data_IF_854241950380
#
_entry.id   IF_854241950380
#
_cell.length_a   1.000
_cell.length_b   1.000
_cell.length_c   1.000
_cell.angle_alpha   90.00
_cell.angle_beta   90.00
_cell.angle_gamma   90.00
#
_symmetry.space_group_name_H-M   'P 1'
#
loop_
_entity.id
_entity.type
_entity.pdbx_description
1 polymer ?
#
# COMPACT_ATOMS: atom_id res chain seq x y z
N UNK A 1 41.14 7.37 -45.36
CA UNK A 1 41.70 7.76 -43.60
C UNK A 1 42.75 9.03 -42.96
N UNK A 2 42.25 9.87 -42.32
CA UNK A 2 42.34 10.99 -41.68
C UNK A 2 41.87 10.68 -40.05
N UNK A 3 43.03 10.41 -39.39
CA UNK A 3 42.22 9.98 -37.81
C UNK A 3 42.22 11.42 -37.03
N UNK A 4 41.01 11.43 -36.35
CA UNK A 4 41.17 12.39 -35.53
C UNK A 4 41.16 12.10 -34.43
N UNK A 5 42.41 12.34 -33.36
CA UNK A 5 42.80 11.87 -31.65
C UNK A 5 42.19 12.37 -31.13
N UNK A 6 41.16 12.27 -30.80
CA UNK A 6 40.44 13.49 -29.26
C UNK A 6 41.20 12.82 -28.20
N UNK A 7 42.22 14.16 -27.90
CA UNK A 7 43.33 13.99 -26.67
C UNK A 7 41.72 13.48 -25.41
N UNK A 8 41.87 12.90 -24.31
CA UNK A 8 41.70 12.02 -23.50
C UNK A 8 41.26 13.67 -22.19
N UNK A 9 42.17 14.87 -22.35
CA UNK A 9 42.21 15.20 -21.28
C UNK A 9 40.78 16.76 -21.55
N UNK A 10 40.06 16.63 -23.16
CA UNK A 10 38.48 17.42 -22.91
C UNK A 10 37.53 16.01 -22.64
N UNK A 11 37.28 15.29 -22.32
CA UNK A 11 36.29 14.25 -21.97
C UNK A 11 35.82 14.60 -19.98
N UNK A 12 37.64 14.95 -19.34
CA UNK A 12 37.12 15.27 -17.95
C UNK A 12 36.37 17.07 -17.82
N UNK A 13 36.65 17.78 -18.64
CA UNK A 13 36.53 19.52 -18.20
C UNK A 13 34.89 19.42 -17.75
N UNK A 14 34.19 18.54 -18.72
CA UNK A 14 32.66 18.90 -18.79
C UNK A 14 31.50 17.64 -17.94
N UNK A 15 32.26 17.03 -16.93
CA UNK A 15 31.54 16.36 -15.86
C UNK A 15 31.79 16.62 -14.62
N UNK A 16 32.48 17.56 -14.19
CA UNK A 16 33.09 18.41 -13.01
C UNK A 16 32.07 19.16 -12.15
N UNK A 17 30.90 19.78 -13.13
CA UNK A 17 29.88 21.29 -12.77
C UNK A 17 28.65 20.20 -12.66
N UNK A 18 28.40 18.95 -13.34
CA UNK A 18 26.96 18.19 -12.95
C UNK A 18 27.15 17.83 -11.41
N UNK A 19 28.07 17.14 -11.01
CA UNK A 19 28.78 16.75 -9.87
C UNK A 19 28.49 17.17 -8.58
N UNK A 20 28.68 18.70 -8.95
CA UNK A 20 28.61 19.57 -7.49
C UNK A 20 26.91 20.29 -7.58
N UNK A 21 26.35 19.94 -8.24
CA UNK A 21 24.63 20.41 -8.10
C UNK A 21 24.21 19.22 -7.72
N UNK A 22 24.22 18.45 -6.76
CA UNK A 22 24.11 17.12 -6.39
C UNK A 22 23.78 17.09 -5.26
N UNK A 23 25.35 17.39 -4.71
CA UNK A 23 25.82 17.00 -3.25
C UNK A 23 25.44 18.20 -2.19
N UNK A 24 24.72 19.58 -2.68
CA UNK A 24 24.46 21.05 -2.48
C UNK A 24 22.61 20.79 -2.42
N UNK A 25 22.06 19.76 -3.20
CA UNK A 25 20.52 19.30 -2.21
C UNK A 25 20.94 19.25 -0.57
N UNK A 26 21.84 19.85 0.58
CA UNK A 26 21.60 19.54 1.66
C UNK A 26 20.71 20.22 2.19
N UNK A 27 19.84 19.95 2.86
CA UNK A 27 18.73 20.88 3.47
C UNK A 27 17.90 21.95 3.01
N UNK A 28 18.30 22.39 2.18
CA UNK A 28 17.62 23.67 0.87
C UNK A 28 16.83 23.57 0.51
N UNK A 29 16.18 21.75 -0.23
CA UNK A 29 15.66 21.83 -0.89
C UNK A 29 14.07 21.18 0.03
N UNK A 30 14.36 20.41 1.43
CA UNK A 30 13.52 20.58 2.37
C UNK A 30 13.30 21.87 3.34
N UNK A 31 13.72 22.90 3.14
CA UNK A 31 13.05 24.08 3.76
C UNK A 31 12.28 25.00 2.92
N UNK A 32 12.37 24.70 1.57
CA UNK A 32 11.37 25.21 0.32
C UNK A 32 9.94 24.70 -0.14
N UNK A 33 9.66 23.40 0.88
CA UNK A 33 7.94 22.80 1.26
C UNK A 33 7.51 23.47 2.20
N UNK A 34 8.17 24.54 3.07
CA UNK A 34 7.49 25.49 4.13
C UNK A 34 6.19 25.67 3.47
N UNK A 35 5.88 26.29 2.50
CA UNK A 35 4.95 27.00 1.83
C UNK A 35 3.74 25.80 1.07
N UNK A 36 4.40 24.13 0.85
CA UNK A 36 3.03 23.65 0.21
C UNK A 36 2.31 22.65 0.97
N UNK A 37 1.34 23.20 1.08
CA UNK A 37 -0.06 22.87 1.75
C UNK A 37 0.21 21.04 2.01
N UNK A 38 0.34 21.15 3.17
CA UNK A 38 -0.29 19.29 3.46
C UNK A 38 -0.99 18.63 2.33
N UNK A 39 -0.76 17.71 1.67
CA UNK A 39 -1.20 16.50 0.94
C UNK A 39 -3.56 16.52 1.15
N UNK A 40 -3.92 16.50 0.74
CA UNK A 40 -5.38 16.04 1.03
C UNK A 40 -5.84 15.66 0.13
N UNK A 41 -6.26 14.19 0.22
CA UNK A 41 -6.96 13.24 -0.67
C UNK A 41 -8.33 13.21 0.25
N UNK A 42 -8.87 13.50 0.96
CA UNK A 42 -10.15 13.58 1.53
C UNK A 42 -11.09 14.20 0.21
N UNK A 43 -12.11 13.79 -0.18
CA UNK A 43 -12.71 14.36 -1.30
C UNK A 43 -14.41 14.54 -1.27
N UNK A 44 -14.76 15.67 -0.79
CA UNK A 44 -16.20 15.25 -0.43
C UNK A 44 -16.63 14.76 0.18
N UNK A 45 -15.66 14.43 1.50
CA UNK A 45 -16.31 13.50 2.93
C UNK A 45 -15.66 11.76 2.46
N UNK A 46 -14.97 11.49 1.39
CA UNK A 46 -14.39 10.41 1.09
C UNK A 46 -13.14 10.37 1.12
N UNK A 47 -12.56 9.55 1.74
CA UNK A 47 -10.99 9.26 2.08
C UNK A 47 -10.47 8.57 0.90
N UNK A 48 -9.84 9.43 -0.15
CA UNK A 48 -9.04 8.45 -1.15
C UNK A 48 -7.66 8.60 -0.70
N UNK A 49 -7.07 6.94 -0.90
CA UNK A 49 -5.66 6.78 0.06
C UNK A 49 -5.18 6.26 -1.09
N UNK A 50 -4.27 5.48 -1.20
CA UNK A 50 -2.86 4.62 -2.08
C UNK A 50 -2.22 3.15 -1.04
N UNK A 51 -2.23 2.45 -1.62
CA UNK A 51 -1.54 1.05 -1.40
C UNK A 51 -0.27 1.09 -1.98
N UNK A 52 0.96 1.18 -0.85
CA UNK A 52 2.54 1.57 -1.79
C UNK A 52 3.02 0.02 -2.96
N UNK A 53 1.76 -0.98 -3.05
CA UNK A 53 2.03 -1.28 -4.12
C UNK A 53 1.81 -0.86 -5.31
N UNK A 54 1.30 0.22 -5.55
CA UNK A 54 0.98 0.62 -6.87
C UNK A 54 2.06 1.31 -7.17
N UNK A 55 3.12 1.57 -5.90
CA UNK A 55 4.33 2.02 -6.77
C UNK A 55 5.67 1.05 -7.14
N UNK A 56 5.51 -0.18 -6.94
CA UNK A 56 6.19 -1.29 -7.76
C UNK A 56 7.12 -1.23 -8.66
N UNK A 57 6.77 -0.60 -9.09
CA UNK A 57 7.93 -0.51 -10.67
C UNK A 57 9.02 0.85 -10.24
N UNK A 58 8.88 1.09 -9.22
CA UNK A 58 9.90 2.43 -8.76
C UNK A 58 10.47 1.63 -7.30
N UNK A 59 11.65 2.87 -7.16
CA UNK A 59 12.72 2.28 -6.21
C UNK A 59 12.01 2.66 -4.79
N UNK A 60 11.96 1.25 -3.90
CA UNK A 60 10.85 1.55 -2.77
C UNK A 60 11.06 1.73 -1.38
N UNK A 61 11.86 2.36 -1.40
CA UNK A 61 12.03 3.04 0.17
C UNK A 61 11.49 3.85 0.97
N UNK A 62 10.76 3.50 2.30
CA UNK A 62 9.81 4.32 3.14
C UNK A 62 10.10 6.08 2.63
N UNK A 63 11.26 6.65 2.05
CA UNK A 63 11.22 7.82 2.21
C UNK A 63 11.00 7.85 0.64
N UNK A 64 11.36 7.08 -0.33
CA UNK A 64 10.76 7.46 -1.80
C UNK A 64 9.46 7.45 -2.02
N UNK A 65 8.87 5.91 -1.26
CA UNK A 65 7.60 5.79 -1.07
C UNK A 65 6.55 7.23 -1.32
N UNK A 66 7.27 7.84 0.60
CA UNK A 66 6.64 9.30 1.12
C UNK A 66 6.80 10.27 0.05
N UNK A 67 8.04 10.35 -0.95
CA UNK A 67 8.00 11.63 -2.18
C UNK A 67 6.84 11.41 -3.01
N UNK A 68 6.67 10.17 -3.70
CA UNK A 68 5.54 9.26 -4.42
C UNK A 68 4.39 9.83 -4.12
N UNK A 69 4.15 9.64 -2.57
CA UNK A 69 2.35 9.80 -1.98
C UNK A 69 2.40 11.03 -2.10
N UNK A 70 3.47 12.29 -1.82
CA UNK A 70 3.51 13.89 -1.67
C UNK A 70 3.06 14.18 -3.03
N UNK A 71 3.80 13.64 -4.18
CA UNK A 71 3.62 14.05 -5.69
C UNK A 71 1.92 13.97 -6.03
N UNK A 72 1.78 12.76 -5.74
CA UNK A 72 0.53 12.60 -6.03
C UNK A 72 -0.76 13.06 -5.23
N UNK A 73 -0.40 13.93 -4.17
CA UNK A 73 -1.06 14.85 -3.23
C UNK A 73 -2.38 13.73 -2.65
N UNK A 74 -1.96 12.81 -1.65
CA UNK A 74 -2.76 11.82 -0.75
C UNK A 74 -2.08 11.44 -0.15
N UNK A 75 -2.88 12.13 1.15
CA UNK A 75 -2.51 11.84 2.40
C UNK A 75 -3.06 10.57 3.49
N UNK A 76 -3.48 9.34 3.03
CA UNK A 76 -3.81 8.13 3.98
C UNK A 76 -3.66 7.23 2.71
N UNK A 77 -2.21 5.98 3.54
CA UNK A 77 -2.04 5.24 2.39
C UNK A 77 -1.77 3.54 3.58
N UNK A 78 -2.03 2.31 2.39
CA UNK A 78 -1.92 1.07 3.15
C UNK A 78 -0.51 0.96 2.43
N UNK A 79 0.40 0.52 3.88
CA UNK A 79 2.32 0.44 3.88
C UNK A 79 2.16 -0.51 3.48
N UNK A 80 2.71 -1.41 2.31
CA UNK A 80 2.72 -2.93 1.64
C UNK A 80 4.44 -3.29 1.83
N UNK A 81 4.60 -4.79 2.69
CA UNK A 81 5.27 -4.91 2.69
C UNK A 81 6.57 -4.47 3.39
N UNK A 82 8.10 -4.99 2.92
CA UNK A 82 9.03 -5.05 3.15
C UNK A 82 9.42 -3.38 4.11
N UNK A 83 8.96 -1.93 2.80
CA UNK A 83 9.40 -0.79 3.22
C UNK A 83 9.80 -0.25 4.74
N UNK A 84 8.75 -0.66 5.44
CA UNK A 84 8.78 -0.71 6.79
C UNK A 84 9.92 -1.59 8.00
N UNK A 85 9.91 -2.70 7.12
CA UNK A 85 10.97 -3.38 8.04
C UNK A 85 12.58 -2.83 8.24
N UNK A 86 12.15 -2.73 6.78
CA UNK A 86 13.95 -2.29 5.84
C UNK A 86 13.84 -0.78 6.82
N UNK A 87 13.49 0.02 6.90
CA UNK A 87 13.45 1.51 7.77
C UNK A 87 13.88 0.82 9.27
N UNK A 88 13.13 0.00 9.82
CA UNK A 88 13.56 -0.57 10.84
C UNK A 88 14.94 -1.54 10.94
N UNK A 89 15.77 -1.82 10.21
CA UNK A 89 16.71 -2.39 9.74
C UNK A 89 16.72 -4.15 9.80
N UNK A 90 15.76 -4.20 9.14
CA UNK A 90 15.62 -5.70 8.69
C UNK A 90 16.58 -6.62 8.25
N UNK A 91 17.55 -7.51 8.52
CA UNK A 91 18.74 -7.80 7.65
C UNK A 91 18.52 -8.43 6.48
N UNK A 92 19.50 -8.14 5.50
CA UNK A 92 19.61 -8.44 4.16
C UNK A 92 19.97 -9.91 3.84
N UNK A 93 19.31 -10.43 2.30
CA UNK A 93 20.25 -11.82 2.17
C UNK A 93 21.38 -11.72 1.69
N UNK A 94 22.43 -12.59 2.27
CA UNK A 94 23.85 -11.89 1.81
C UNK A 94 23.49 -13.50 0.60
N UNK A 95 24.69 -12.96 -0.04
CA UNK A 95 24.95 -13.46 -1.32
C UNK A 95 25.44 -15.18 -0.96
N UNK A 96 24.40 -16.04 -1.83
CA UNK A 96 25.03 -17.60 -1.41
C UNK A 96 24.07 -18.21 -0.41
N UNK A 97 23.56 -17.34 0.41
CA UNK A 97 22.31 -17.42 1.56
C UNK A 97 21.13 -18.46 0.97
N UNK A 98 20.92 -19.31 2.03
CA UNK A 98 19.54 -20.20 1.09
C UNK A 98 18.60 -19.24 1.45
N UNK A 99 17.31 -19.77 1.37
CA UNK A 99 16.32 -19.01 1.21
C UNK A 99 15.63 -19.52 2.87
N UNK A 100 15.65 -20.56 3.26
CA UNK A 100 15.24 -21.03 4.65
C UNK A 100 16.32 -20.40 6.19
N UNK A 101 17.66 -20.77 5.65
CA UNK A 101 18.45 -19.53 6.62
C UNK A 101 17.87 -18.23 6.80
N UNK A 102 17.88 -17.45 5.50
CA UNK A 102 17.77 -16.11 5.36
C UNK A 102 16.04 -15.56 6.46
N UNK A 103 14.95 -16.71 5.89
CA UNK A 103 14.05 -16.52 6.56
C UNK A 103 13.82 -16.57 7.76
N UNK A 104 14.69 -17.73 8.57
CA UNK A 104 15.03 -18.01 9.81
C UNK A 104 15.60 -16.96 10.38
N UNK A 105 16.72 -16.08 10.06
CA UNK A 105 17.31 -15.22 10.22
C UNK A 105 15.97 -13.08 10.21
N UNK A 106 15.29 -13.10 9.41
CA UNK A 106 14.03 -12.89 9.15
C UNK A 106 13.10 -12.61 10.40
N UNK A 107 12.83 -13.91 10.78
CA UNK A 107 12.27 -14.18 11.91
C UNK A 107 12.51 -14.02 13.56
N UNK A 108 13.91 -14.10 13.91
CA UNK A 108 14.68 -13.85 14.44
C UNK A 108 14.81 -12.69 14.94
N UNK A 109 15.05 -11.89 13.50
CA UNK A 109 14.88 -10.23 14.04
C UNK A 109 13.51 -9.48 14.16
N UNK A 110 12.36 -10.41 13.97
CA UNK A 110 11.28 -9.94 13.88
C UNK A 110 10.81 -10.19 15.53
N UNK A 111 11.05 -11.05 16.27
CA UNK A 111 11.40 -11.47 17.72
C UNK A 111 11.81 -10.16 18.74
N UNK A 112 12.82 -9.73 18.20
CA UNK A 112 13.32 -8.86 18.97
C UNK A 112 14.01 -7.34 18.92
N UNK A 113 13.35 -6.70 17.71
CA UNK A 113 13.50 -6.04 16.92
C UNK A 113 13.03 -4.54 17.49
N UNK A 114 13.41 -3.58 17.96
CA UNK A 114 12.48 -2.37 18.95
C UNK A 114 11.40 -1.70 17.79
N UNK A 115 10.59 -1.39 18.59
CA UNK A 115 9.51 -0.71 17.93
C UNK A 115 9.81 1.04 17.64
N UNK A 116 10.96 1.09 18.31
CA UNK A 116 11.31 3.02 18.17
C UNK A 116 11.51 3.39 16.72
N UNK A 117 12.17 1.96 15.55
CA UNK A 117 12.28 2.61 14.25
C UNK A 117 10.56 2.68 13.66
N UNK A 118 10.10 1.60 14.02
CA UNK A 118 8.41 2.21 13.52
C UNK A 118 7.90 3.31 14.25
N UNK A 119 7.88 3.62 15.35
CA UNK A 119 7.69 5.40 15.56
C UNK A 119 8.32 6.07 15.02
N UNK A 120 9.62 6.51 14.73
CA UNK A 120 10.36 7.17 13.72
C UNK A 120 9.53 7.14 12.56
N UNK A 121 9.10 6.03 11.49
CA UNK A 121 8.62 6.11 10.79
C UNK A 121 7.02 6.36 10.77
N UNK A 122 6.46 5.98 11.20
CA UNK A 122 4.94 6.85 11.40
C UNK A 122 5.27 8.48 11.88
N UNK A 123 6.24 8.95 12.69
CA UNK A 123 6.23 10.18 12.71
C UNK A 123 6.89 11.03 11.73
N UNK A 124 7.55 10.30 10.92
CA UNK A 124 8.12 11.13 9.77
C UNK A 124 6.95 11.19 8.13
N UNK A 125 5.99 9.97 8.56
CA UNK A 125 4.93 10.49 7.23
C UNK A 125 3.76 10.92 7.99
N UNK A 126 3.55 11.72 9.25
CA UNK A 126 2.88 12.27 10.00
C UNK A 126 3.17 13.70 10.21
N UNK A 127 4.36 13.51 10.24
CA UNK A 127 4.91 15.18 9.94
C UNK A 127 4.96 15.99 8.31
N UNK A 128 4.98 14.64 7.61
CA UNK A 128 4.27 15.49 6.23
C UNK A 128 3.00 15.68 5.79
N UNK A 129 2.43 15.18 6.79
CA UNK A 129 0.78 15.12 6.72
C UNK A 129 0.13 13.92 6.07
N UNK A 130 0.50 12.76 6.34
CA UNK A 130 0.40 11.38 5.72
C UNK A 130 -0.24 10.44 6.74
N UNK A 131 -0.75 9.80 6.74
CA UNK A 131 -1.36 8.60 8.01
C UNK A 131 -1.33 7.59 7.22
N UNK A 132 -0.27 6.63 8.14
CA UNK A 132 -0.53 5.48 7.60
C UNK A 132 -1.63 4.39 8.20
N UNK A 133 -2.81 4.10 7.73
CA UNK A 133 -4.03 3.34 8.35
C UNK A 133 -3.85 1.96 7.77
N UNK A 134 -3.26 1.56 7.44
CA UNK A 134 -3.25 0.12 7.42
C UNK A 134 -1.74 -0.22 7.21
N UNK A 135 -1.37 -1.13 7.23
CA UNK A 135 0.06 -2.13 7.21
C UNK A 135 -0.03 -3.52 6.76
N UNK A 136 0.71 -4.38 5.30
CA UNK A 136 0.52 -5.26 4.67
C UNK A 136 1.89 -5.91 4.95
N UNK A 137 2.22 -6.40 6.36
CA UNK A 137 3.17 -7.54 6.89
C UNK A 137 3.62 -8.85 5.89
N UNK A 138 4.75 -8.95 5.70
CA UNK A 138 5.06 -10.32 5.63
C UNK A 138 5.36 -11.38 6.63
N UNK A 139 4.14 -11.45 7.68
CA UNK A 139 4.75 -11.73 8.54
C UNK A 139 2.97 -12.53 9.21
N UNK A 140 2.21 -12.43 8.33
CA UNK A 140 0.74 -12.85 9.03
C UNK A 140 0.68 -14.40 8.17
N UNK A 141 1.43 -15.20 7.45
CA UNK A 141 1.49 -16.38 6.56
C UNK A 141 1.17 -17.61 7.91
N UNK A 142 0.58 -18.81 7.06
CA UNK A 142 0.36 -20.19 7.88
C UNK A 142 1.53 -20.70 7.99
N UNK A 143 2.73 -20.04 7.31
CA UNK A 143 3.90 -20.69 7.76
C UNK A 143 4.79 -19.69 8.81
N UNK A 144 4.31 -18.24 9.24
CA UNK A 144 4.34 -17.49 10.22
C UNK A 144 4.15 -18.10 11.48
N UNK A 145 5.63 -17.97 12.43
CA UNK A 145 5.42 -18.49 13.75
C UNK A 145 4.56 -17.21 14.69
N UNK A 146 3.73 -17.62 15.77
CA UNK A 146 3.47 -17.17 16.93
C UNK A 146 4.31 -15.48 17.17
N UNK A 147 5.25 -15.81 17.08
CA UNK A 147 6.03 -14.23 17.47
C UNK A 147 6.09 -13.43 16.65
N UNK A 148 6.21 -13.93 14.86
CA UNK A 148 6.10 -12.76 13.88
C UNK A 148 4.95 -12.36 13.57
N UNK A 149 3.67 -13.21 14.18
CA UNK A 149 2.39 -12.99 14.00
C UNK A 149 2.24 -11.58 15.11
N UNK A 150 2.71 -11.88 16.12
CA UNK A 150 2.67 -11.04 17.75
C UNK A 150 3.39 -9.54 17.31
N UNK A 151 4.73 -9.53 16.63
CA UNK A 151 5.61 -8.37 16.11
C UNK A 151 4.56 -7.94 15.29
N UNK A 152 4.22 -8.60 13.73
CA UNK A 152 3.21 -7.61 13.16
C UNK A 152 2.59 -7.27 13.56
N UNK A 153 1.63 -7.25 14.49
CA UNK A 153 0.73 -6.37 15.68
C UNK A 153 1.45 -5.23 16.21
N UNK A 154 2.45 -5.64 16.87
CA UNK A 154 3.49 -4.71 17.82
C UNK A 154 3.97 -3.50 16.89
N UNK A 155 4.63 -4.10 15.69
CA UNK A 155 4.87 -2.65 14.98
C UNK A 155 3.98 -2.23 13.80
N UNK A 156 2.42 -2.98 14.02
CA UNK A 156 1.30 -2.55 13.39
C UNK A 156 0.89 -0.93 14.57
N UNK A 157 0.46 -1.60 15.61
CA UNK A 157 0.47 -0.51 16.55
C UNK A 157 1.40 0.32 16.53
N UNK A 158 2.77 0.41 16.42
CA UNK A 158 3.87 1.55 16.46
C UNK A 158 4.06 2.35 15.03
N UNK A 159 3.19 1.65 14.65
CA UNK A 159 3.18 2.29 12.90
C UNK A 159 2.31 3.25 12.97
N UNK A 160 0.85 2.79 13.97
CA UNK A 160 -0.45 3.82 14.13
C UNK A 160 -1.03 3.39 13.22
N UNK A 161 -1.42 2.06 13.16
CA UNK A 161 -2.50 1.65 12.06
C UNK A 161 -3.74 1.42 12.54
N UNK A 162 -4.51 1.63 12.00
CA UNK A 162 -5.83 0.46 12.34
C UNK A 162 -6.12 -0.92 12.13
N UNK A 163 -5.75 -1.19 11.18
CA UNK A 163 -5.66 -2.91 10.81
C UNK A 163 -4.46 -3.31 10.15
N UNK A 164 -4.18 -4.13 9.89
CA UNK A 164 -3.16 -4.97 9.03
C UNK A 164 -3.78 -5.53 8.28
N UNK A 165 -3.69 -5.86 7.12
CA UNK A 165 -4.21 -6.50 6.25
C UNK A 165 -3.51 -7.71 5.31
N UNK A 166 -3.77 -9.31 4.95
CA UNK A 166 -3.30 -10.19 4.46
C UNK A 166 -4.30 -10.64 3.50
N UNK A 167 -3.95 -11.52 2.58
CA UNK A 167 -4.33 -12.33 1.60
C UNK A 167 -5.44 -13.37 2.33
N UNK A 168 -6.39 -13.37 2.09
CA UNK A 168 -7.41 -14.72 2.80
C UNK A 168 -6.86 -15.69 2.73
N UNK A 169 -6.83 -16.32 3.93
CA UNK A 169 -6.49 -17.68 3.87
C UNK A 169 -7.42 -18.70 4.01
N UNK A 170 -6.68 -19.50 2.41
CA UNK A 170 -8.18 -20.75 2.35
C UNK A 170 -7.93 -21.80 3.34
N UNK A 171 -7.53 -21.60 4.81
CA UNK A 171 -7.03 -22.03 5.58
C UNK A 171 -8.00 -21.64 7.02
N UNK A 172 -9.23 -22.02 6.84
CA UNK A 172 -9.88 -21.29 8.11
C UNK A 172 -9.08 -21.92 9.93
N UNK A 173 -8.34 -22.47 9.87
CA UNK A 173 -7.72 -22.30 11.22
C UNK A 173 -6.69 -21.05 11.56
N UNK A 174 -6.25 -20.55 9.98
CA UNK A 174 -5.73 -19.52 10.18
C UNK A 174 -6.66 -18.38 10.47
N UNK A 175 -7.58 -18.13 9.74
CA UNK A 175 -8.32 -16.67 10.16
C UNK A 175 -8.56 -16.58 11.43
N UNK A 176 -8.92 -17.71 12.04
CA UNK A 176 -9.32 -17.88 13.65
C UNK A 176 -8.13 -17.57 14.29
N UNK A 177 -7.03 -18.18 14.24
CA UNK A 177 -5.61 -17.89 14.48
C UNK A 177 -5.27 -16.47 14.87
N UNK A 178 -5.46 -15.66 13.45
CA UNK A 178 -4.80 -14.00 13.19
C UNK A 178 -5.59 -13.40 14.30
N UNK A 179 -7.31 -13.25 13.98
CA UNK A 179 -8.02 -13.14 14.83
C UNK A 179 -8.23 -13.22 15.77
N UNK A 180 -7.49 -14.38 16.87
CA UNK A 180 -7.34 -14.58 18.20
C UNK A 180 -6.03 -12.92 18.24
N UNK A 181 -4.92 -12.99 17.76
CA UNK A 181 -4.06 -12.16 17.76
C UNK A 181 -4.74 -10.69 17.63
N UNK A 182 -5.47 -10.38 16.78
CA UNK A 182 -6.01 -9.21 16.23
C UNK A 182 -6.93 -8.50 17.08
N UNK A 183 -7.75 -9.78 18.36
CA UNK A 183 -8.77 -9.68 19.40
C UNK A 183 -7.34 -9.19 20.57
N UNK A 184 -6.70 -9.50 20.51
CA UNK A 184 -5.24 -9.65 21.63
C UNK A 184 -4.36 -7.88 21.94
N UNK A 185 -4.30 -7.95 20.42
CA UNK A 185 -4.03 -6.45 20.10
C UNK A 185 -4.97 -5.54 19.90
N UNK A 186 -5.93 -5.64 19.61
CA UNK A 186 -6.92 -4.38 19.79
C UNK A 186 -6.38 -3.80 18.14
N UNK A 187 -6.38 -4.34 17.18
CA UNK A 187 -5.76 -4.19 15.65
C UNK A 187 -6.67 -5.00 15.00
N UNK A 188 -7.38 -4.61 13.78
CA UNK A 188 -8.69 -5.39 13.17
C UNK A 188 -7.07 -6.48 11.88
N UNK A 189 -7.58 -7.45 11.73
CA UNK A 189 -7.26 -7.70 10.44
C UNK A 189 -8.24 -7.84 9.17
N UNK A 190 -7.90 -6.95 7.78
CA UNK A 190 -8.67 -7.32 6.89
C UNK A 190 -7.73 -8.20 5.61
N UNK A 191 -8.96 -8.63 5.90
CA UNK A 191 -9.00 -9.92 4.73
C UNK A 191 -8.56 -9.50 2.91
N UNK A 192 -7.72 -9.26 2.35
CA UNK A 192 -8.01 -8.81 0.77
C UNK A 192 -8.38 -10.55 0.23
N UNK A 193 -9.02 -10.50 -0.78
CA UNK A 193 -9.68 -11.39 -1.60
C UNK A 193 -9.33 -11.04 -3.64
N UNK A 194 -8.55 -11.99 -4.15
CA UNK A 194 -8.44 -11.13 -5.44
C UNK A 194 -9.67 -12.33 -6.21
N UNK A 195 -9.65 -12.93 -7.26
CA UNK A 195 -11.03 -13.25 -8.29
C UNK A 195 -12.01 -14.44 -7.57
N UNK A 196 -11.26 -15.40 -6.07
CA UNK A 196 -12.11 -15.86 -5.64
C UNK A 196 -13.46 -15.30 -5.02
N UNK A 197 -13.55 -14.08 -4.79
CA UNK A 197 -14.28 -13.37 -4.27
C UNK A 197 -15.93 -14.13 -4.45
N UNK A 198 -16.39 -13.87 -3.60
CA UNK A 198 -17.96 -14.51 -3.46
C UNK A 198 -18.76 -13.32 -2.55
N UNK A 199 -19.93 -13.29 -2.74
CA UNK A 199 -20.89 -12.40 -1.73
C UNK A 199 -20.53 -13.06 -0.21
N UNK A 200 -20.70 -14.26 0.23
CA UNK A 200 -20.52 -14.82 1.62
C UNK A 200 -18.38 -15.64 1.72
N UNK A 201 -17.68 -15.00 0.94
CA UNK A 201 -16.10 -15.73 1.16
C UNK A 201 -15.97 -15.37 2.34
N UNK A 202 -16.13 -14.44 3.19
CA UNK A 202 -15.23 -14.08 4.39
C UNK A 202 -16.08 -14.54 5.42
N UNK A 203 -17.60 -14.88 5.27
CA UNK A 203 -18.29 -15.27 6.48
C UNK A 203 -17.82 -16.00 7.45
N UNK A 204 -17.33 -16.67 7.08
CA UNK A 204 -16.38 -18.03 8.15
C UNK A 204 -15.27 -17.24 9.21
N UNK A 205 -14.65 -16.41 8.06
CA UNK A 205 -13.71 -15.68 9.30
C UNK A 205 -14.01 -14.39 10.01
N UNK A 206 -15.61 -13.67 9.36
CA UNK A 206 -15.91 -12.86 10.29
C UNK A 206 -16.99 -13.64 11.26
N UNK A 207 -16.95 -14.50 11.28
CA UNK A 207 -18.18 -15.42 12.12
C UNK A 207 -16.67 -15.56 13.77
N UNK A 208 -15.49 -15.26 13.48
CA UNK A 208 -14.53 -16.00 14.36
C UNK A 208 -13.88 -14.83 15.10
N UNK A 209 -13.81 -13.74 14.42
CA UNK A 209 -13.55 -12.43 15.36
C UNK A 209 -14.29 -11.26 15.44
N UNK A 210 -14.72 -10.31 16.22
CA UNK A 210 -14.94 -9.48 15.87
C UNK A 210 -13.92 -8.49 15.26
N UNK A 211 -12.77 -8.66 16.04
CA UNK A 211 -11.34 -8.46 15.03
C UNK A 211 -11.02 -8.51 13.60
N UNK A 212 -11.45 -9.51 12.95
CA UNK A 212 -11.72 -9.92 11.79
C UNK A 212 -12.55 -9.08 11.06
N UNK A 213 -11.74 -8.38 9.75
CA UNK A 213 -12.25 -7.76 9.06
C UNK A 213 -12.19 -7.86 6.84
N UNK A 214 -12.41 -6.78 6.53
CA UNK A 214 -12.30 -6.98 4.95
C UNK A 214 -11.88 -5.59 4.63
N UNK A 215 -10.72 -6.17 3.98
CA UNK A 215 -9.95 -5.07 2.71
C UNK A 215 -10.14 -5.85 1.39
N UNK A 216 -11.62 -5.01 1.24
CA UNK A 216 -12.20 -5.27 -0.08
C UNK A 216 -11.70 -4.75 -1.43
N UNK A 217 -11.59 -5.51 -2.41
CA UNK A 217 -11.03 -5.34 -3.73
C UNK A 217 -12.54 -5.45 -4.46
N UNK A 218 -12.87 -4.15 -4.88
CA UNK A 218 -14.01 -4.02 -5.77
C UNK A 218 -13.61 -4.71 -6.88
N UNK A 219 -12.45 -3.98 -7.81
CA UNK A 219 -12.16 -5.02 -9.12
C UNK A 219 -11.98 -6.58 -9.08
N UNK A 220 -11.55 -7.26 -8.14
CA UNK A 220 -11.51 -8.76 -8.39
C UNK A 220 -12.14 -9.13 -7.90
N UNK A 221 -13.15 -8.71 -7.20
CA UNK A 221 -15.04 -8.96 -6.49
C UNK A 221 -15.74 -8.98 -7.87
N UNK A 222 -15.27 -7.73 -8.74
CA UNK A 222 -16.16 -7.59 -10.17
C UNK A 222 -15.74 -8.42 -11.26
N UNK A 223 -14.73 -8.42 -11.53
CA UNK A 223 -14.00 -9.46 -12.50
C UNK A 223 -14.46 -11.34 -11.90
N UNK A 224 -14.19 -11.53 -10.81
CA UNK A 224 -14.10 -12.60 -10.42
C UNK A 224 -15.87 -13.20 -10.58
N UNK A 225 -16.94 -12.31 -9.69
CA UNK A 225 -18.24 -12.34 -9.55
C UNK A 225 -19.00 -12.02 -10.88
N UNK A 226 -18.38 -11.56 -11.74
CA UNK A 226 -18.97 -10.71 -13.15
C UNK A 226 -20.59 -9.87 -12.85
N UNK A 227 -20.61 -9.14 -11.53
CA UNK A 227 -21.44 -8.48 -10.70
C UNK A 227 -20.79 -6.99 -10.02
N UNK A 228 -21.75 -6.11 -9.63
CA UNK A 228 -21.14 -5.23 -8.95
C UNK A 228 -21.23 -5.64 -7.47
N UNK A 229 -20.17 -4.95 -6.93
CA UNK A 229 -19.62 -5.12 -5.32
C UNK A 229 -20.61 -4.54 -4.49
N UNK A 230 -21.86 -3.90 -4.85
CA UNK A 230 -22.73 -2.36 -4.18
C UNK A 230 -23.56 -3.13 -3.48
N UNK A 231 -24.23 -4.39 -3.41
CA UNK A 231 -25.16 -5.23 -2.36
C UNK A 231 -23.93 -5.48 -1.35
N UNK A 232 -22.93 -6.38 -1.72
CA UNK A 232 -21.77 -6.31 -0.40
C UNK A 232 -21.39 -5.75 -0.15
N UNK A 233 -20.94 -4.56 -0.71
CA UNK A 233 -20.97 -2.90 0.51
C UNK A 233 -21.64 -2.57 1.62
N UNK A 234 -23.22 -2.29 0.76
CA UNK A 234 -24.07 -2.23 1.79
C UNK A 234 -24.61 -3.17 3.05
N UNK A 235 -24.31 -4.52 2.34
CA UNK A 235 -24.32 -5.28 3.54
C UNK A 235 -23.41 -5.49 4.63
N UNK A 236 -22.00 -5.53 4.64
CA UNK A 236 -21.37 -5.83 5.00
C UNK A 236 -20.12 -4.33 5.64
N UNK A 237 -20.34 -3.20 5.10
CA UNK A 237 -19.41 -1.87 5.41
C UNK A 237 -19.50 -1.88 6.73
N UNK A 238 -19.84 -2.10 8.02
CA UNK A 238 -19.40 -1.93 9.50
C UNK A 238 -18.45 -2.76 9.32
N UNK A 239 -18.08 -4.00 8.30
CA UNK A 239 -17.30 -4.70 8.68
C UNK A 239 -15.63 -4.55 7.64
N UNK A 240 -16.06 -3.29 6.83
CA UNK A 240 -15.26 -2.87 5.70
C UNK A 240 -14.25 -1.60 6.28
N UNK A 241 -12.75 -2.27 6.80
CA UNK A 241 -11.81 -1.61 7.22
C UNK A 241 -11.05 -0.69 6.18
N UNK A 242 -10.77 -1.05 5.12
CA UNK A 242 -10.41 -0.64 3.61
C UNK A 242 -10.88 -1.17 2.30
N UNK A 243 -11.16 -0.47 1.28
CA UNK A 243 -11.04 -1.00 -0.13
C UNK A 243 -9.90 -0.72 -1.14
N UNK A 244 -9.77 -1.24 -2.03
CA UNK A 244 -9.28 -1.23 -3.61
C UNK A 244 -9.68 -0.95 -4.16
N UNK A 245 -9.23 -0.14 -5.08
CA UNK A 245 -10.08 0.67 -6.21
C UNK A 245 -9.11 -0.19 -7.28
N UNK A 246 -9.61 -1.05 -7.99
CA UNK A 246 -8.80 -1.09 -9.19
C UNK A 246 -9.87 -1.29 -10.50
N UNK A 247 -9.65 -0.90 -12.10
CA UNK A 247 -10.96 -1.82 -12.74
C UNK A 247 -10.71 -2.79 -13.43
N UNK A 248 -10.77 -3.64 -13.81
CA UNK A 248 -10.86 -4.57 -13.93
C UNK A 248 -12.09 -5.38 -15.45
N UNK A 249 -12.09 -6.33 -16.37
CA UNK A 249 -13.44 -6.82 -16.83
C UNK A 249 -13.81 -7.99 -16.13
N UNK A 250 -15.37 -8.29 -16.75
CA UNK A 250 -15.62 -8.95 -16.31
C UNK A 250 -14.82 -10.59 -16.76
N UNK A 251 -16.04 -11.70 -15.94
CA UNK A 251 -15.12 -13.22 -16.35
C UNK A 251 -13.63 -13.46 -16.13
N UNK A 252 -12.88 -12.56 -15.04
CA UNK A 252 -11.84 -12.77 -14.59
C UNK A 252 -10.90 -12.27 -15.88
N UNK A 253 -11.37 -11.12 -15.83
CA UNK A 253 -10.98 -10.22 -17.35
C UNK A 253 -9.52 -9.10 -16.43
N UNK A 254 -8.60 -9.01 -17.64
CA UNK A 254 -7.65 -8.03 -16.93
C UNK A 254 -7.90 -7.09 -16.63
N UNK A 255 -6.80 -5.59 -15.55
CA UNK A 255 -6.86 -4.65 -15.49
C UNK A 255 -6.72 -3.53 -16.50
N UNK A 256 -7.52 -2.61 -16.29
CA UNK A 256 -7.73 -1.79 -17.06
C UNK A 256 -7.57 -0.51 -16.67
N UNK A 257 -6.92 0.84 -17.33
CA UNK A 257 -7.02 2.14 -16.92
C UNK A 257 -8.73 2.27 -16.64
N UNK A 258 -8.72 3.34 -15.48
CA UNK A 258 -10.55 3.44 -14.71
C UNK A 258 -11.08 4.27 -15.39
N UNK A 259 -12.30 3.62 -15.81
CA UNK A 259 -13.65 3.76 -16.45
C UNK A 259 -13.41 3.17 -17.96
N UNK A 260 -12.40 2.35 -17.91
CA UNK A 260 -12.40 1.54 -19.38
C UNK A 260 -12.64 0.24 -18.84
N UNK A 261 -12.64 -0.59 -17.72
CA UNK A 261 -13.17 -1.90 -17.00
C UNK A 261 -14.52 -2.06 -17.10
N UNK A 262 -15.20 -3.04 -16.30
CA UNK A 262 -16.50 -3.32 -15.94
C UNK A 262 -16.65 -2.80 -14.39
N UNK A 263 -15.68 -2.42 -13.54
CA UNK A 263 -15.78 -2.02 -11.94
C UNK A 263 -16.15 -0.90 -12.29
N UNK A 264 -17.58 -0.85 -11.61
CA UNK A 264 -18.40 0.26 -11.24
C UNK A 264 -17.62 1.49 -10.10
N UNK A 265 -16.21 1.59 -10.18
CA UNK A 265 -16.27 2.73 -9.30
C UNK A 265 -16.36 3.76 -9.15
N UNK A 266 -16.96 4.70 -9.94
CA UNK A 266 -17.62 5.90 -9.85
C UNK A 266 -18.81 5.65 -9.13
N UNK A 267 -19.51 4.63 -9.29
CA UNK A 267 -20.81 4.24 -8.41
C UNK A 267 -20.33 3.83 -7.22
N UNK A 268 -19.32 3.32 -6.59
CA UNK A 268 -18.78 2.74 -5.36
C UNK A 268 -18.71 4.20 -4.45
N UNK A 269 -17.79 4.87 -5.50
CA UNK A 269 -17.09 5.89 -4.64
C UNK A 269 -18.39 7.16 -3.94
N UNK A 270 -19.54 7.37 -5.10
CA UNK A 270 -20.68 8.10 -4.75
C UNK A 270 -21.85 7.54 -3.56
N UNK A 271 -21.75 5.91 -3.94
CA UNK A 271 -21.80 5.35 -2.15
C UNK A 271 -21.67 5.42 -1.26
N UNK A 272 -20.19 5.32 -0.77
CA UNK A 272 -19.31 5.85 -0.35
C UNK A 272 -19.52 7.25 0.35
N UNK A 273 -19.99 8.30 -0.50
CA UNK A 273 -20.03 9.46 -0.07
C UNK A 273 -21.86 9.89 0.19
N UNK A 274 -22.47 9.25 -0.07
CA UNK A 274 -23.94 8.85 0.74
C UNK A 274 -23.78 8.90 1.55
N UNK A 275 -23.67 7.48 1.90
CA UNK A 275 -23.27 6.41 3.46
C UNK A 275 -23.02 7.18 4.38
N UNK A 276 -21.52 8.03 3.47
CA UNK A 276 -20.73 8.72 5.01
C UNK A 276 -20.18 7.87 5.12
N UNK A 277 -19.32 6.75 4.73
CA UNK A 277 -18.57 5.53 4.71
C UNK A 277 -16.85 6.50 5.20
N UNK A 278 -16.80 5.70 6.51
CA UNK A 278 -15.47 6.32 6.78
C UNK A 278 -14.11 5.53 6.87
N UNK A 279 -14.23 4.16 6.26
CA UNK A 279 -13.44 3.64 5.36
C UNK A 279 -12.65 3.99 4.28
N UNK A 280 -11.41 4.00 4.10
CA UNK A 280 -10.33 4.91 2.64
C UNK A 280 -10.65 3.88 1.54
N UNK A 281 -11.06 4.18 0.45
CA UNK A 281 -11.22 4.09 -0.74
C UNK A 281 -9.75 4.10 -1.51
N UNK A 282 -9.24 2.70 -2.01
CA UNK A 282 -7.35 3.10 -2.01
C UNK A 282 -7.04 2.91 -3.52
N UNK A 283 -6.61 3.54 -3.93
CA UNK A 283 -6.06 3.17 -5.42
C UNK A 283 -5.14 2.15 -5.50
N UNK A 284 -5.39 1.25 -6.20
CA UNK A 284 -4.45 -0.15 -6.48
C UNK A 284 -3.96 -0.36 -7.75
N UNK A 285 -3.19 0.52 -8.23
CA UNK A 285 -2.49 0.77 -9.70
C UNK A 285 -1.83 -0.47 -10.47
N UNK A 286 -2.69 -1.62 -11.22
CA UNK A 286 -2.24 -2.88 -11.56
C UNK A 286 -2.20 -2.50 -13.05
N UNK A 287 -3.07 -1.96 -14.36
CA UNK A 287 -2.86 -1.97 -15.16
C UNK A 287 -1.46 -2.00 -16.08
N UNK A 288 -1.39 -1.93 -16.40
CA UNK A 288 0.01 -1.44 -18.12
C UNK A 288 -0.08 -0.08 -18.38
N UNK A 289 1.50 0.33 -17.24
CA UNK A 289 2.13 1.71 -17.24
C UNK A 289 2.40 1.91 -19.27
N UNK A 290 1.35 3.03 -18.92
CA UNK A 290 1.62 3.78 -20.35
C UNK A 290 3.56 3.93 -20.43
N UNK A 291 4.14 3.65 -21.72
CA UNK A 291 5.51 3.45 -21.87
C UNK A 291 5.87 5.34 -21.83
N UNK A 292 5.33 6.17 -22.13
CA UNK A 292 5.57 7.89 -21.63
C UNK A 292 5.18 7.83 -20.51
N UNK A 293 5.17 7.29 -19.77
CA UNK A 293 4.22 7.65 -17.94
C UNK A 293 5.18 6.92 -17.02
N UNK A 294 4.34 6.85 -15.51
CA UNK A 294 5.03 6.12 -14.38
C UNK A 294 3.75 6.12 -13.70
N UNK A 295 4.64 5.09 -12.52
CA UNK A 295 3.10 5.09 -11.18
C UNK A 295 2.42 6.14 -10.66
N UNK A 296 3.84 7.59 -10.48
CA UNK A 296 2.99 8.64 -10.21
C UNK A 296 1.84 9.29 -11.23
N UNK A 297 2.36 9.33 -11.94
CA UNK A 297 1.41 10.02 -13.00
C UNK A 297 -0.09 9.27 -13.24
N UNK A 298 0.03 7.83 -13.13
CA UNK A 298 -0.58 7.03 -13.32
C UNK A 298 -2.18 7.30 -12.12
N UNK A 299 -1.43 6.92 -11.09
CA UNK A 299 -1.93 7.11 -9.30
C UNK A 299 -2.90 8.83 -9.32
N UNK A 300 -2.09 9.80 -10.01
CA UNK A 300 -2.50 11.32 -9.91
C UNK A 300 -4.22 11.12 -10.99
N UNK A 301 -3.67 10.32 -12.09
CA UNK A 301 -5.42 9.94 -13.04
C UNK A 301 -6.05 9.54 -12.20
N UNK A 302 -5.76 8.18 -11.62
CA UNK A 302 -6.82 7.58 -10.41
C UNK A 302 -7.41 8.11 -9.63
N UNK A 303 -6.66 9.35 -8.85
CA UNK A 303 -6.78 10.17 -7.92
C UNK A 303 -8.21 11.31 -8.83
N UNK A 304 -7.70 11.79 -10.06
CA UNK A 304 -8.55 13.11 -10.59
C UNK A 304 -9.81 12.56 -10.93
N UNK A 305 -9.92 10.72 -11.49
CA UNK A 305 -11.25 10.02 -11.77
C UNK A 305 -11.91 10.10 -10.62
N UNK A 306 -11.49 9.72 -9.38
CA UNK A 306 -12.48 9.71 -8.48
C UNK A 306 -12.84 11.02 -7.78
N UNK A 307 -11.71 12.08 -8.08
CA UNK A 307 -12.28 13.45 -8.15
C UNK A 307 -13.37 13.94 -8.34
N UNK A 308 -13.24 13.46 -10.05
CA UNK A 308 -14.41 13.69 -10.94
C UNK A 308 -15.62 13.09 -10.40
N UNK A 309 -15.74 11.74 -10.06
CA UNK A 309 -16.97 11.37 -9.93
C UNK A 309 -17.46 11.40 -8.48
N UNK A 310 -16.41 12.15 -7.69
CA UNK A 310 -17.17 12.71 -6.30
C UNK A 310 -17.45 14.35 -6.56
N UNK A 311 -17.53 14.58 -7.56
CA UNK A 311 -18.01 16.40 -7.68
C UNK A 311 -19.42 16.36 -7.86
#
# INVERSE_FOLDING_TARGET
MKDHNISRRRFIGSTALAAAGVAFASKSTFAASLFQAKPNSKINGVQIGVITYSFRSMPGSAEQLLQYILQCNINAIELMGQPAEAFAGMPKRESGEDMAGYFKKVADWRASVSMDKFKELRKMYNDAGVTIYAWKPNALGAKNTDAEIDYAFNAGKALGVTHVTVELPTDDAQTKRLGEFAEKHKIYVGYHAHTQATPTLWDTALSQSKYNAINLDIGHYTAGTSSSPVDFILKNHDRIMSMHLKDRKYHDGPNAPWGQGDTPIAEVVKLMQKNKYKFPATIELEYDIPKDSDAVKEVIKCREFAAKALA
#
